data_IF_704558871215
#
_entry.id   IF_704558871215
#
_cell.length_a   1.000
_cell.length_b   1.000
_cell.length_c   1.000
_cell.angle_alpha   90.00
_cell.angle_beta   90.00
_cell.angle_gamma   90.00
#
_symmetry.space_group_name_H-M   'P 1'
#
loop_
_entity.id
_entity.type
_entity.pdbx_description
1 polymer ?
#
# COMPACT_ATOMS: atom_id res chain seq x y z
N UNK A 1 21.27 7.18 3.71
CA UNK A 1 19.76 6.90 3.50
C UNK A 1 19.47 6.37 4.80
N UNK A 2 18.28 7.62 4.85
CA UNK A 2 17.40 7.79 6.23
C UNK A 2 16.97 5.77 6.16
N UNK A 3 17.34 4.96 7.41
CA UNK A 3 16.59 3.77 7.78
C UNK A 3 14.83 3.88 7.46
N UNK A 4 14.42 4.74 8.05
CA UNK A 4 12.90 5.02 8.00
C UNK A 4 12.54 5.29 6.53
N UNK A 5 12.92 5.66 5.95
CA UNK A 5 12.37 5.94 4.32
C UNK A 5 12.45 4.86 3.52
N UNK A 6 13.56 3.89 3.87
CA UNK A 6 13.81 2.18 3.57
C UNK A 6 12.48 1.58 3.79
N UNK A 7 12.28 1.50 5.00
CA UNK A 7 11.34 0.57 5.95
C UNK A 7 10.21 1.17 4.64
N UNK A 8 9.67 2.16 4.56
CA UNK A 8 8.31 2.89 3.51
C UNK A 8 8.10 2.55 2.24
N UNK A 9 9.67 2.26 1.91
CA UNK A 9 9.71 2.16 0.43
C UNK A 9 9.46 0.28 0.44
N UNK A 10 10.39 -0.32 1.47
CA UNK A 10 10.13 -1.83 0.80
C UNK A 10 8.47 -2.02 1.27
N UNK A 11 8.06 -1.49 2.31
CA UNK A 11 6.61 -1.69 2.25
C UNK A 11 5.98 -1.57 1.25
N UNK A 12 5.57 -0.47 0.75
CA UNK A 12 5.27 0.22 -0.56
C UNK A 12 5.51 -1.22 -1.86
N UNK A 13 6.33 -1.59 -1.74
CA UNK A 13 6.80 -2.17 -2.73
C UNK A 13 6.17 -3.87 -2.60
N UNK A 14 6.42 -4.33 -1.63
CA UNK A 14 5.69 -5.24 -1.23
C UNK A 14 4.01 -5.36 -1.38
N UNK A 15 3.53 -4.33 -0.94
CA UNK A 15 2.10 -3.82 -0.85
C UNK A 15 1.64 -4.29 -2.55
N UNK A 16 2.61 -3.61 -3.46
CA UNK A 16 1.92 -3.32 -5.06
C UNK A 16 2.17 -4.84 -5.63
N UNK A 17 3.14 -5.67 -5.38
CA UNK A 17 3.82 -7.01 -5.78
C UNK A 17 2.50 -7.57 -5.21
N UNK A 18 1.50 -7.89 -4.32
CA UNK A 18 0.45 -8.59 -3.81
C UNK A 18 -0.36 -8.09 -4.11
N UNK A 19 -1.09 -6.73 -4.81
CA UNK A 19 -1.82 -6.37 -5.02
C UNK A 19 -1.91 -6.82 -6.78
N UNK A 20 -0.79 -6.87 -7.39
CA UNK A 20 -0.71 -7.32 -8.71
C UNK A 20 -1.14 -8.69 -8.94
N UNK A 21 -0.55 -9.41 -8.49
CA UNK A 21 -0.41 -11.06 -7.94
C UNK A 21 -1.82 -11.50 -7.69
N UNK A 22 -2.65 -11.06 -6.71
CA UNK A 22 -4.14 -11.00 -6.93
C UNK A 22 -5.14 -10.00 -8.12
N UNK A 23 -4.31 -9.60 -9.59
CA UNK A 23 -5.06 -8.98 -9.93
C UNK A 23 -5.89 -7.81 -10.21
N UNK A 24 -5.50 -6.91 -9.04
CA UNK A 24 -5.88 -5.64 -8.77
C UNK A 24 -5.48 -4.50 -9.25
N UNK A 25 -6.34 -3.84 -9.78
CA UNK A 25 -6.03 -2.54 -9.80
C UNK A 25 -5.79 -1.72 -8.89
N UNK A 26 -5.10 -0.32 -9.14
CA UNK A 26 -4.95 0.29 -7.51
C UNK A 26 -6.30 0.80 -7.20
N UNK A 27 -7.41 1.21 -8.14
CA UNK A 27 -8.65 1.78 -8.04
C UNK A 27 -9.83 0.80 -7.78
N UNK A 28 -9.17 -0.64 -7.99
CA UNK A 28 -10.27 -1.86 -7.80
C UNK A 28 -9.52 -2.11 -6.17
N UNK A 29 -8.83 -1.93 -5.98
CA UNK A 29 -8.02 -2.32 -4.65
C UNK A 29 -8.97 -1.21 -3.69
N UNK A 30 -8.28 0.48 -4.12
CA UNK A 30 -8.63 1.11 -2.93
C UNK A 30 -10.17 1.11 -3.01
N UNK A 31 -10.91 0.69 -3.79
CA UNK A 31 -12.65 0.62 -3.39
C UNK A 31 -12.92 -0.26 -2.59
N UNK A 32 -12.01 -1.68 -2.76
CA UNK A 32 -12.40 -2.98 -1.92
C UNK A 32 -11.92 -2.40 -0.40
N UNK A 33 -10.88 -1.31 -0.24
CA UNK A 33 -10.37 -1.43 1.27
C UNK A 33 -10.99 -0.11 1.83
N UNK A 34 -12.00 0.62 1.09
CA UNK A 34 -12.44 1.94 1.22
C UNK A 34 -11.44 3.08 1.82
N UNK A 35 -10.43 3.00 0.89
CA UNK A 35 -9.49 4.06 0.59
C UNK A 35 -9.66 4.94 -0.71
N UNK A 36 -8.85 6.52 -0.84
CA UNK A 36 -8.33 6.88 -1.75
C UNK A 36 -7.46 6.03 -3.05
N UNK A 37 -7.61 6.29 -3.90
CA UNK A 37 -6.96 5.31 -4.81
C UNK A 37 -5.38 6.33 -4.88
N UNK A 38 -5.20 7.53 -5.25
CA UNK A 38 -4.00 8.35 -4.49
C UNK A 38 -3.22 8.11 -3.44
N UNK A 39 -3.63 7.63 -2.26
CA UNK A 39 -3.28 7.41 -0.66
C UNK A 39 -2.96 5.90 -1.30
N UNK A 40 -3.60 4.92 -1.81
CA UNK A 40 -3.31 3.88 -2.47
C UNK A 40 -1.63 4.14 -3.41
N UNK A 41 -1.52 4.84 -4.43
CA UNK A 41 -0.64 5.03 -5.21
C UNK A 41 0.46 5.67 -3.87
N UNK A 42 0.19 6.52 -3.25
CA UNK A 42 1.40 6.73 -2.41
C UNK A 42 1.92 6.13 -1.36
N UNK A 43 1.56 5.38 -1.27
CA UNK A 43 2.15 4.20 -0.35
C UNK A 43 2.74 2.99 -0.89
N UNK A 44 2.37 2.32 -2.29
CA UNK A 44 3.11 1.52 -3.31
C UNK A 44 4.51 2.17 -3.74
N UNK A 45 4.60 3.97 -3.50
CA UNK A 45 5.52 4.48 -3.87
C UNK A 45 6.66 4.83 -3.12
N UNK A 46 6.23 5.04 -1.81
CA UNK A 46 7.01 4.95 -0.30
C UNK A 46 6.75 6.86 -0.04
N UNK A 47 5.81 7.33 -0.35
CA UNK A 47 5.49 8.89 -0.12
C UNK A 47 4.49 8.90 0.77
N UNK A 48 4.56 7.95 1.50
CA UNK A 48 2.89 7.58 2.50
C UNK A 48 3.61 7.02 3.96
N UNK A 49 3.93 6.92 4.79
CA UNK A 49 3.92 6.63 6.48
C UNK A 49 2.72 6.23 6.75
N UNK A 50 2.30 4.97 6.24
CA UNK A 50 0.72 4.24 6.65
C UNK A 50 0.98 4.24 7.77
N UNK A 51 -0.78 4.46 8.67
CA UNK A 51 -0.33 3.65 10.22
C UNK A 51 -1.13 1.99 10.11
N UNK A 52 -0.48 1.57 11.44
CA UNK A 52 -0.41 0.46 11.72
C UNK A 52 -2.34 -0.27 11.51
N UNK A 53 -3.33 0.89 11.87
CA UNK A 53 -4.69 0.44 11.31
C UNK A 53 -4.47 0.21 10.05
N UNK A 54 -3.99 1.14 9.02
CA UNK A 54 -4.33 0.78 7.67
C UNK A 54 -3.60 -0.41 6.73
N UNK A 55 -2.47 -0.51 7.95
CA UNK A 55 -1.39 -1.32 7.60
C UNK A 55 -2.18 -3.07 7.80
N UNK A 56 -3.06 -3.13 9.06
CA UNK A 56 -3.94 -4.06 9.31
C UNK A 56 -4.94 -4.56 8.48
N UNK A 57 -5.93 -2.84 7.95
CA UNK A 57 -6.66 -2.83 6.60
C UNK A 57 -6.17 -3.44 4.98
N UNK A 58 -4.98 -3.17 5.00
CA UNK A 58 -4.95 -3.60 3.77
C UNK A 58 -4.33 -5.26 3.92
N UNK A 59 -3.53 -5.62 4.47
CA UNK A 59 -3.13 -7.10 5.13
C UNK A 59 -4.46 -7.95 5.41
N UNK A 60 -5.34 -7.44 4.94
CA UNK A 60 -6.58 -8.56 5.31
C UNK A 60 -7.45 -8.31 3.85
N UNK A 61 -7.46 -7.11 3.23
CA UNK A 61 -7.41 -6.69 2.11
C UNK A 61 -6.84 -7.56 0.86
N UNK A 62 -5.37 -7.55 1.03
CA UNK A 62 -4.89 -8.06 0.17
C UNK A 62 -4.62 -9.69 0.81
#
# INVERSE_FOLDING_TARGET
>A
MDEDSQIIEDFGHRMRELRKARGFSQESFAARVGLDRTYIGGIERGERNVSLRNIALLAKAL
#
